data_IF_273322609761
#
_entry.id   IF_273322609761
#
_cell.length_a   1.000
_cell.length_b   1.000
_cell.length_c   1.000
_cell.angle_alpha   90.00
_cell.angle_beta   90.00
_cell.angle_gamma   90.00
#
_symmetry.space_group_name_H-M   'P 1'
#
loop_
_entity.id
_entity.type
_entity.pdbx_description
1 polymer ?
#
# COMPACT_ATOMS: atom_id res chain seq x y z
N UNK A 1 -1.37 22.69 -5.31
CA UNK A 1 -0.32 21.75 -5.44
C UNK A 1 0.55 21.33 -4.37
N UNK A 2 0.20 21.44 -2.93
CA UNK A 2 0.79 21.11 -1.78
C UNK A 2 0.80 19.83 -1.54
N UNK A 3 0.20 18.86 -2.07
CA UNK A 3 -0.44 17.03 -1.67
C UNK A 3 0.71 16.60 -1.67
N UNK A 4 1.08 17.21 -3.31
CA UNK A 4 2.16 16.08 -3.65
C UNK A 4 3.55 15.77 -3.06
N UNK A 5 3.55 16.84 -2.01
CA UNK A 5 4.91 16.58 -1.03
C UNK A 5 4.83 15.52 -0.02
N UNK A 6 3.94 15.42 0.67
CA UNK A 6 3.43 13.88 1.24
C UNK A 6 3.57 12.73 0.25
N UNK A 7 3.20 12.60 -0.44
CA UNK A 7 3.75 11.63 -1.81
C UNK A 7 4.76 11.10 -1.98
N UNK A 8 6.04 12.37 -1.89
CA UNK A 8 7.35 12.37 -1.96
C UNK A 8 8.18 11.67 -1.22
N UNK A 9 9.38 11.09 -0.83
CA UNK A 9 9.88 10.65 -1.88
C UNK A 9 9.78 9.03 -0.66
N UNK A 10 9.49 7.89 -1.16
CA UNK A 10 10.08 6.53 -0.50
C UNK A 10 11.31 6.30 -0.36
N UNK A 11 11.83 6.22 0.45
CA UNK A 11 13.66 6.24 0.61
C UNK A 11 13.80 4.86 -0.37
N UNK A 12 14.41 4.82 -1.35
CA UNK A 12 15.12 3.55 -2.07
C UNK A 12 16.70 3.30 -1.33
N UNK A 13 16.52 1.96 -1.13
CA UNK A 13 17.64 1.15 -0.32
C UNK A 13 18.64 1.69 -1.69
N UNK A 14 19.99 1.95 -0.84
CA UNK A 14 21.40 2.51 -1.67
C UNK A 14 21.92 1.33 -2.21
N UNK A 15 21.86 -0.16 -1.95
CA UNK A 15 21.77 -0.84 -3.30
C UNK A 15 20.89 -0.78 -4.53
N UNK A 16 21.41 -0.54 -5.80
CA UNK A 16 21.08 -0.53 -6.87
C UNK A 16 19.79 -2.21 -6.35
N UNK A 17 18.76 -1.90 -6.73
CA UNK A 17 17.72 -3.20 -5.94
C UNK A 17 18.10 -4.39 -6.93
N UNK A 18 17.42 -5.06 -6.27
CA UNK A 18 17.22 -6.52 -7.27
C UNK A 18 16.39 -6.28 -8.37
N UNK A 19 16.03 -5.35 -8.26
CA UNK A 19 14.58 -4.86 -9.60
C UNK A 19 15.49 -3.98 -10.53
N UNK A 20 16.37 -2.96 -10.36
CA UNK A 20 17.20 -2.46 -10.82
C UNK A 20 17.67 -2.81 -11.63
N UNK A 21 18.40 -3.54 -11.31
CA UNK A 21 19.51 -4.65 -12.18
C UNK A 21 18.91 -5.81 -12.77
N UNK A 22 17.79 -6.49 -12.46
CA UNK A 22 16.51 -7.20 -12.85
C UNK A 22 16.66 -7.39 -14.86
N UNK A 23 17.01 -8.31 -14.93
CA UNK A 23 16.77 -8.54 -16.43
C UNK A 23 15.65 -9.47 -16.57
N UNK A 24 15.04 -9.83 -15.96
CA UNK A 24 13.85 -10.86 -15.95
C UNK A 24 12.82 -10.88 -15.83
N UNK A 25 12.46 -9.77 -14.97
CA UNK A 25 11.38 -8.93 -14.21
C UNK A 25 10.36 -9.90 -13.89
N UNK A 26 10.91 -11.50 -13.46
CA UNK A 26 9.66 -12.54 -13.15
C UNK A 26 8.62 -11.60 -11.66
N UNK A 27 9.15 -11.25 -11.15
CA UNK A 27 8.04 -10.65 -9.72
C UNK A 27 6.98 -10.14 -10.70
N UNK A 28 7.29 -9.62 -11.83
CA UNK A 28 6.25 -8.28 -12.65
C UNK A 28 5.17 -9.61 -13.21
N UNK A 29 5.31 -10.44 -13.54
CA UNK A 29 4.55 -11.85 -14.09
C UNK A 29 3.57 -12.75 -13.26
N UNK A 30 4.25 -12.62 -12.32
CA UNK A 30 3.73 -13.77 -11.43
C UNK A 30 3.40 -13.48 -10.18
N UNK A 31 3.88 -12.41 -9.33
CA UNK A 31 3.55 -11.66 -8.57
C UNK A 31 1.94 -10.78 -8.78
N UNK A 32 1.39 -10.96 -7.95
CA UNK A 32 0.13 -10.46 -7.67
C UNK A 32 -0.14 -9.08 -6.31
N UNK A 33 0.53 -8.56 -6.33
CA UNK A 33 0.59 -7.50 -5.23
C UNK A 33 -0.90 -6.57 -4.80
N UNK A 34 -1.45 -6.43 -3.39
CA UNK A 34 -2.20 -5.77 -3.08
C UNK A 34 -1.50 -4.67 -2.46
N UNK A 35 -2.39 -3.81 -3.31
CA UNK A 35 -2.40 -2.44 -2.88
C UNK A 35 -3.15 -1.81 -1.98
N UNK A 36 -2.36 -0.64 -1.55
CA UNK A 36 -2.82 0.07 -0.30
C UNK A 36 -3.50 1.08 -0.65
N UNK A 37 -4.41 2.03 -0.27
CA UNK A 37 -4.77 3.52 -0.85
C UNK A 37 -3.61 4.49 -0.76
N UNK A 38 -2.65 4.30 -0.10
CA UNK A 38 -1.34 4.89 -0.08
C UNK A 38 -0.75 4.39 -1.48
N UNK A 39 0.07 3.37 -2.03
CA UNK A 39 -0.09 2.63 -3.30
C UNK A 39 -0.78 3.30 -4.24
N UNK A 40 -1.95 3.69 -4.08
CA UNK A 40 -2.80 4.32 -5.63
C UNK A 40 -2.90 5.80 -5.17
N UNK A 41 -2.75 5.96 -4.53
CA UNK A 41 -2.58 7.74 -4.20
C UNK A 41 -1.09 7.74 -4.33
N UNK A 42 -0.02 7.37 -4.30
CA UNK A 42 1.42 7.50 -4.67
C UNK A 42 1.46 7.53 -6.76
N UNK A 43 0.85 6.13 -6.77
CA UNK A 43 1.15 6.00 -8.09
C UNK A 43 0.27 7.13 -9.53
N UNK A 44 -1.10 6.97 -8.55
CA UNK A 44 -1.92 8.22 -9.04
C UNK A 44 -1.03 9.38 -9.76
N UNK A 45 -0.83 10.19 -8.53
CA UNK A 45 -0.41 11.14 -8.40
C UNK A 45 0.87 11.52 -8.77
N UNK A 46 1.83 10.30 -9.06
CA UNK A 46 3.01 10.70 -9.91
C UNK A 46 2.78 10.28 -11.25
N UNK A 47 2.17 9.42 -11.85
CA UNK A 47 2.27 9.62 -13.17
C UNK A 47 0.89 10.01 -14.19
N UNK A 48 -0.21 10.61 -12.66
CA UNK A 48 -1.32 11.27 -13.81
C UNK A 48 -2.09 10.30 -14.34
N UNK A 49 -2.11 8.83 -13.60
CA UNK A 49 -3.45 7.41 -14.00
C UNK A 49 -4.63 7.39 -13.38
N UNK A 50 -5.20 7.30 -14.18
CA UNK A 50 -6.62 6.66 -13.64
C UNK A 50 -6.34 5.59 -12.57
N UNK A 51 -7.12 5.33 -11.02
CA UNK A 51 -7.14 4.58 -10.24
C UNK A 51 -7.10 3.26 -10.97
N UNK A 52 -7.70 2.86 -11.85
CA UNK A 52 -8.58 1.54 -12.34
C UNK A 52 -7.49 1.02 -13.65
N UNK A 53 -6.86 2.17 -13.91
CA UNK A 53 -5.59 1.93 -15.04
C UNK A 53 -4.27 1.30 -13.76
N UNK A 54 -4.34 1.73 -12.24
CA UNK A 54 -3.03 1.25 -11.68
C UNK A 54 -3.69 -0.46 -11.00
N UNK A 55 -5.05 -0.25 -10.49
CA UNK A 55 -5.47 -1.50 -10.02
C UNK A 55 -6.82 -2.01 -9.78
N UNK A 56 -7.01 -3.30 -9.94
CA UNK A 56 -8.14 -4.23 -10.03
C UNK A 56 -8.73 -4.74 -8.66
N UNK A 57 -9.98 -4.82 -8.89
CA UNK A 57 -10.35 -5.74 -7.61
C UNK A 57 -10.70 -7.08 -8.07
N UNK A 58 -10.37 -7.60 -7.35
CA UNK A 58 -10.17 -9.69 -7.52
C UNK A 58 -10.75 -10.10 -6.19
N UNK A 59 -12.00 -11.24 -6.65
CA UNK A 59 -12.82 -11.72 -5.61
C UNK A 59 -11.91 -12.34 -4.36
N UNK A 60 -12.02 -11.80 -3.04
CA UNK A 60 -11.06 -12.22 -1.86
C UNK A 60 -11.70 -13.74 -1.64
N UNK A 61 -10.11 -14.53 -1.71
CA UNK A 61 -10.42 -16.20 -0.90
C UNK A 61 -11.50 -15.80 -0.03
N UNK A 62 -12.10 -16.56 0.42
CA UNK A 62 -12.81 -16.99 2.05
C UNK A 62 -11.91 -17.21 3.38
N UNK A 63 -10.44 -17.13 3.06
CA UNK A 63 -9.66 -16.90 3.98
C UNK A 63 -8.94 -15.25 4.22
N UNK A 64 -9.09 -14.80 3.50
CA UNK A 64 -8.35 -13.23 3.35
C UNK A 64 -9.68 -12.45 2.82
N UNK A 65 -10.98 -12.99 3.33
CA UNK A 65 -12.20 -11.73 3.29
C UNK A 65 -12.00 -11.18 4.52
N UNK A 66 -11.33 -11.20 5.39
CA UNK A 66 -10.94 -10.31 6.35
C UNK A 66 -10.55 -8.71 6.46
N UNK A 67 -9.50 -8.52 7.32
CA UNK A 67 -9.65 -6.85 7.34
C UNK A 67 -9.06 -5.99 6.49
N UNK A 68 -8.83 -6.58 4.95
CA UNK A 68 -7.90 -5.84 3.91
C UNK A 68 -9.19 -6.29 2.35
N UNK A 69 -10.31 -6.83 3.40
CA UNK A 69 -11.35 -7.33 1.78
C UNK A 69 -12.06 -5.94 1.62
N UNK A 70 -12.41 -5.23 0.75
CA UNK A 70 -13.36 -4.30 0.35
C UNK A 70 -14.90 -4.87 -0.09
N UNK A 71 -15.85 -4.04 0.33
CA UNK A 71 -17.78 -4.40 -0.21
C UNK A 71 -17.54 -3.34 -0.94
N UNK A 72 -18.94 -4.00 -2.03
CA UNK A 72 -19.49 -3.17 -3.52
C UNK A 72 -20.93 -2.99 -2.94
N UNK A 73 -21.36 -3.21 -1.95
CA UNK A 73 -23.16 -3.13 -1.56
C UNK A 73 -23.01 -4.02 -0.54
N UNK A 74 -24.34 -4.47 0.05
CA UNK A 74 -24.86 -5.24 0.87
C UNK A 74 -24.41 -6.65 0.91
N UNK A 75 -24.14 -7.00 -0.35
CA UNK A 75 -23.65 -8.71 -0.64
C UNK A 75 -22.55 -8.95 0.45
N UNK A 76 -22.42 -10.06 1.10
CA UNK A 76 -21.22 -10.48 1.99
C UNK A 76 -19.69 -10.91 1.14
N UNK A 77 -19.70 -10.47 -0.13
CA UNK A 77 -18.78 -10.84 -1.19
C UNK A 77 -17.60 -9.31 -0.89
N UNK A 78 -16.38 -10.02 -0.71
CA UNK A 78 -15.47 -9.22 -0.61
C UNK A 78 -14.23 -9.30 -1.65
N UNK A 79 -13.56 -8.47 -1.57
CA UNK A 79 -12.71 -8.77 -3.13
C UNK A 79 -11.23 -7.52 -2.51
N UNK A 80 -10.24 -7.88 -3.20
CA UNK A 80 -8.93 -7.26 -2.72
C UNK A 80 -8.48 -6.31 -4.03
N UNK A 81 -7.93 -5.01 -3.75
CA UNK A 81 -7.23 -4.29 -4.46
C UNK A 81 -6.25 -4.69 -4.55
N UNK A 82 -5.63 -5.13 -6.13
CA UNK A 82 -4.56 -5.45 -6.75
C UNK A 82 -3.79 -4.73 -7.56
N UNK A 83 -2.73 -4.73 -7.86
CA UNK A 83 -2.00 -3.94 -8.79
C UNK A 83 -2.73 -4.72 -10.16
N UNK A 84 -2.91 -4.03 -11.53
CA UNK A 84 -3.61 -4.78 -12.87
C UNK A 84 -2.42 -5.22 -13.41
N UNK A 85 -2.65 -6.58 -13.86
CA UNK A 85 -2.52 -7.25 -14.91
C UNK A 85 -2.54 -7.08 -16.04
N UNK A 86 -1.93 -6.84 -16.93
CA UNK A 86 -2.04 -6.76 -18.70
C UNK A 86 -3.53 -7.62 -19.32
N UNK A 87 -4.54 -6.85 -19.40
CA UNK A 87 -5.49 -7.47 -20.01
C UNK A 87 -5.23 -8.93 -20.83
N UNK A 88 -5.85 -9.95 -21.26
CA UNK A 88 -5.87 -11.08 -21.98
C UNK A 88 -5.66 -11.16 -23.11
N UNK A 89 -4.48 -11.63 -24.31
CA UNK A 89 -4.61 -11.42 -25.69
C UNK A 89 -5.39 -12.78 -25.81
N UNK A 90 -6.13 -12.73 -26.65
CA UNK A 90 -6.37 -14.16 -27.71
C UNK A 90 -5.79 -15.45 -27.16
N UNK A 91 -4.07 -14.50 -27.50
CA UNK A 91 -3.43 -15.89 -27.37
C UNK A 91 -3.21 -16.53 -25.99
N UNK A 92 -3.42 -15.08 -25.04
CA UNK A 92 -2.82 -15.83 -23.53
C UNK A 92 -4.19 -16.18 -22.64
N UNK A 93 -5.51 -16.12 -23.62
CA UNK A 93 -6.29 -16.45 -23.02
C UNK A 93 -7.05 -17.42 -22.23
N UNK A 94 -6.36 -18.31 -23.25
CA UNK A 94 -6.82 -19.82 -22.79
C UNK A 94 -5.35 -20.74 -21.50
N UNK A 95 -4.82 -19.68 -20.93
CA UNK A 95 -3.98 -20.02 -19.80
C UNK A 95 -4.81 -19.02 -18.82
N UNK A 96 -5.26 -19.85 -17.89
CA UNK A 96 -6.00 -19.30 -16.56
C UNK A 96 -5.05 -19.25 -15.60
N UNK A 97 -3.85 -19.44 -16.07
CA UNK A 97 -2.79 -19.09 -15.09
C UNK A 97 -2.53 -18.02 -14.50
N UNK A 98 -1.88 -17.72 -12.94
CA UNK A 98 -0.59 -16.95 -12.53
C UNK A 98 0.10 -16.62 -13.11
N UNK A 99 0.00 -15.73 -13.90
CA UNK A 99 1.41 -15.38 -14.86
C UNK A 99 1.16 -14.23 -15.88
N UNK A 100 0.42 -13.12 -14.96
CA UNK A 100 -0.14 -11.96 -16.65
C UNK A 100 0.86 -11.29 -16.15
N UNK A 101 1.56 -10.69 -16.98
CA UNK A 101 2.02 -9.50 -16.62
C UNK A 101 1.57 -8.17 -16.26
N UNK A 102 2.07 -7.86 -15.05
CA UNK A 102 1.57 -6.27 -14.51
C UNK A 102 1.57 -5.20 -15.77
N UNK A 103 0.43 -4.39 -15.98
CA UNK A 103 0.51 -3.85 -16.65
C UNK A 103 1.63 -2.40 -16.87
N UNK A 104 2.16 -2.42 -15.59
CA UNK A 104 3.25 -1.17 -15.71
C UNK A 104 4.37 -1.69 -15.95
N UNK A 105 4.62 -3.00 -16.84
CA UNK A 105 5.60 -3.25 -16.98
C UNK A 105 6.05 -3.21 -18.72
N UNK A 106 6.91 -2.67 -19.05
CA UNK A 106 7.20 -1.99 -20.09
C UNK A 106 8.70 -3.30 -21.05
N UNK A 107 8.62 -2.85 -22.30
CA UNK A 107 9.52 -3.36 -22.75
C UNK A 107 10.52 -1.99 -23.41
N UNK A 108 11.51 -2.01 -23.11
CA UNK A 108 12.53 -0.93 -23.03
C UNK A 108 13.86 -1.47 -24.26
N UNK A 109 13.68 -2.81 -24.30
CA UNK A 109 14.69 -2.82 -25.48
C UNK A 109 14.61 -4.87 -25.97
N UNK A 110 14.86 -4.90 -26.86
CA UNK A 110 14.83 -7.13 -26.97
C UNK A 110 15.32 -7.45 -25.24
N UNK A 111 14.35 -8.06 -25.07
CA UNK A 111 14.38 -9.48 -23.71
C UNK A 111 14.65 -8.29 -22.56
N UNK A 112 14.55 -6.97 -22.66
CA UNK A 112 15.19 -6.14 -21.37
C UNK A 112 13.71 -5.09 -21.18
N UNK A 113 13.24 -5.64 -20.06
CA UNK A 113 11.73 -5.24 -19.16
C UNK A 113 12.07 -4.70 -18.16
N UNK A 114 11.41 -3.26 -17.60
CA UNK A 114 11.49 -2.26 -16.57
C UNK A 114 9.85 -1.81 -16.18
N UNK A 115 9.71 -1.61 -14.96
CA UNK A 115 8.41 -0.95 -14.22
C UNK A 115 8.20 0.60 -15.04
N UNK A 116 7.52 0.75 -15.47
CA UNK A 116 7.10 2.32 -15.76
C UNK A 116 6.88 3.42 -14.70
N UNK A 117 6.28 2.45 -13.31
CA UNK A 117 5.82 3.23 -12.36
C UNK A 117 7.09 2.88 -11.05
N UNK A 118 8.41 2.77 -11.67
CA UNK A 118 9.50 2.38 -10.61
C UNK A 118 9.65 3.09 -9.44
N UNK A 119 9.64 4.27 -9.55
CA UNK A 119 10.03 5.20 -8.14
C UNK A 119 8.75 5.67 -7.37
N UNK A 120 7.67 4.95 -8.25
CA UNK A 120 6.47 5.10 -7.15
C UNK A 120 5.60 3.68 -6.86
N UNK A 121 6.02 2.74 -7.21
CA UNK A 121 5.75 1.46 -6.83
C UNK A 121 5.32 1.11 -5.88
N UNK A 122 4.42 0.51 -5.42
CA UNK A 122 3.25 -0.24 -4.28
C UNK A 122 4.59 -0.59 -3.55
N UNK A 123 4.08 -0.43 -1.91
CA UNK A 123 5.20 -0.54 -1.07
C UNK A 123 5.42 -2.76 -1.12
N UNK A 124 4.71 -3.27 -1.46
CA UNK A 124 4.92 -4.48 -0.98
C UNK A 124 5.88 -5.26 -2.54
N UNK A 125 6.05 -4.07 -3.58
CA UNK A 125 6.49 -4.10 -4.52
C UNK A 125 8.15 -3.79 -4.37
N UNK A 126 7.88 -2.58 -2.88
CA UNK A 126 9.79 -2.30 -2.70
C UNK A 126 10.15 -3.07 -1.85
N UNK A 127 9.49 -4.01 -0.93
CA UNK A 127 9.81 -4.82 0.04
C UNK A 127 10.33 -6.26 -0.23
N UNK A 128 9.42 -6.39 -1.34
CA UNK A 128 9.66 -7.69 -2.16
C UNK A 128 11.24 -8.46 -2.36
N UNK A 129 11.61 -9.26 -2.00
CA UNK A 129 11.19 -10.53 -1.43
C UNK A 129 11.16 -10.48 0.11
N UNK A 130 12.12 -9.60 0.66
CA UNK A 130 11.90 -9.49 1.87
C UNK A 130 10.96 -9.59 3.16
N UNK A 131 10.93 -9.76 3.87
CA UNK A 131 10.09 -9.59 5.40
C UNK A 131 10.37 -8.93 6.75
N UNK A 132 9.59 -8.66 7.38
CA UNK A 132 10.60 -7.89 9.03
C UNK A 132 9.92 -9.01 9.78
N UNK A 133 10.95 -9.98 9.75
CA UNK A 133 10.41 -11.13 11.09
C UNK A 133 10.96 -10.44 12.54
N UNK A 134 11.38 -11.43 13.16
CA UNK A 134 11.65 -11.43 14.89
C UNK A 134 13.27 -10.81 14.96
N UNK A 135 13.91 -11.41 14.17
CA UNK A 135 15.37 -11.31 13.55
C UNK A 135 15.72 -9.70 13.00
N UNK A 136 14.27 -8.96 12.53
CA UNK A 136 15.35 -8.31 11.34
C UNK A 136 14.30 -8.34 10.56
N UNK A 137 15.31 -7.80 9.06
CA UNK A 137 14.84 -8.02 7.64
C UNK A 137 15.16 -9.52 7.32
N UNK A 138 14.42 -10.16 6.68
CA UNK A 138 14.51 -11.49 6.42
C UNK A 138 14.03 -11.86 5.22
N UNK A 139 14.86 -12.84 3.94
CA UNK A 139 14.60 -13.08 3.02
C UNK A 139 13.91 -14.43 3.04
N UNK A 140 13.15 -14.87 3.39
CA UNK A 140 12.72 -16.18 3.90
C UNK A 140 11.44 -16.07 2.93
N UNK A 141 11.60 -15.82 1.64
CA UNK A 141 10.49 -16.25 1.49
C UNK A 141 10.34 -17.32 0.18
N UNK A 142 10.34 -18.54 0.54
CA UNK A 142 9.95 -19.97 -0.52
C UNK A 142 9.37 -19.55 -2.30
N UNK A 143 8.38 -18.71 -2.21
CA UNK A 143 8.16 -18.25 -3.34
C UNK A 143 8.76 -17.06 -4.17
N UNK A 144 10.10 -16.87 -3.22
CA UNK A 144 10.79 -15.99 -4.33
C UNK A 144 11.45 -16.56 -5.66
N UNK A 145 10.21 -15.57 -6.48
CA UNK A 145 10.70 -15.57 -7.85
C UNK A 145 12.33 -15.76 -8.49
N UNK A 146 12.70 -14.26 -7.91
CA UNK A 146 14.07 -13.68 -7.96
C UNK A 146 15.32 -14.52 -7.84
N UNK A 147 16.31 -14.22 -8.88
CA UNK A 147 16.92 -15.37 -8.87
C UNK A 147 17.82 -15.06 -7.19
N UNK A 148 18.70 -15.88 -6.53
CA UNK A 148 19.48 -15.69 -4.97
C UNK A 148 20.37 -14.52 -5.32
N UNK A 149 20.90 -14.44 -6.63
CA UNK A 149 22.00 -12.97 -7.10
C UNK A 149 21.24 -12.17 -6.71
N UNK A 150 20.28 -11.79 -6.83
CA UNK A 150 18.98 -10.27 -6.91
C UNK A 150 18.98 -10.06 -5.79
N UNK A 151 19.39 -10.86 -4.36
CA UNK A 151 19.06 -10.05 -2.91
C UNK A 151 19.73 -11.12 -1.98
N UNK A 152 21.28 -10.85 -1.78
CA UNK A 152 21.87 -10.47 -0.46
C UNK A 152 21.89 -9.97 0.55
N UNK A 153 21.75 -10.10 1.99
CA UNK A 153 21.69 -9.47 2.78
C UNK A 153 22.82 -9.10 3.28
N UNK A 154 24.12 -9.16 2.79
CA UNK A 154 25.25 -7.96 2.33
C UNK A 154 24.92 -7.24 1.59
N UNK A 155 24.43 -7.71 0.54
CA UNK A 155 23.77 -6.64 -0.54
C UNK A 155 22.76 -5.62 -0.12
N UNK A 156 22.32 -5.91 1.10
CA UNK A 156 21.28 -5.01 1.37
C UNK A 156 21.01 -4.63 2.43
N UNK A 157 21.31 -2.45 2.07
CA UNK A 157 20.86 -1.94 2.76
C UNK A 157 19.51 -1.95 4.22
N UNK A 158 19.64 -2.83 5.06
CA UNK A 158 19.29 -3.26 6.07
C UNK A 158 18.39 -2.10 6.71
N UNK A 159 19.38 -1.32 7.21
CA UNK A 159 17.88 0.25 7.94
C UNK A 159 17.13 0.77 7.14
N UNK A 160 17.42 0.85 5.71
CA UNK A 160 16.09 1.37 4.46
C UNK A 160 15.56 0.14 4.73
N UNK A 161 15.56 -0.57 3.97
CA UNK A 161 14.54 -1.81 3.90
C UNK A 161 13.71 -1.96 5.65
N UNK A 162 14.03 -2.32 6.28
CA UNK A 162 13.68 -1.99 7.81
C UNK A 162 12.72 -0.99 8.05
N UNK A 163 12.88 0.32 7.56
CA UNK A 163 12.04 1.33 7.25
C UNK A 163 10.93 1.39 6.39
N UNK A 164 11.25 0.71 5.31
CA UNK A 164 10.10 0.10 3.96
C UNK A 164 8.93 -0.62 5.04
N UNK A 165 9.47 -1.52 5.70
CA UNK A 165 8.82 -2.65 5.88
C UNK A 165 7.53 -1.94 7.16
N UNK A 166 8.24 -0.96 8.47
CA UNK A 166 7.68 -0.55 9.07
C UNK A 166 6.49 0.78 8.98
N UNK A 167 6.69 1.71 7.53
CA UNK A 167 6.23 2.25 6.73
C UNK A 167 4.81 1.30 6.28
N UNK A 168 5.41 0.44 5.78
CA UNK A 168 4.34 -0.67 4.63
C UNK A 168 3.33 -1.22 6.22
N UNK A 169 3.90 -1.15 6.98
CA UNK A 169 2.93 -2.03 7.82
C UNK A 169 1.87 -0.17 8.37
N UNK A 170 2.16 0.46 8.64
CA UNK A 170 1.38 1.95 9.51
C UNK A 170 0.70 2.02 8.00
N UNK A 171 1.26 1.79 6.90
CA UNK A 171 0.27 2.21 5.77
C UNK A 171 -0.92 1.44 5.68
N UNK A 172 -0.65 0.06 6.03
CA UNK A 172 -1.77 -0.90 5.78
C UNK A 172 -2.67 -0.71 7.03
N UNK A 173 -2.29 -0.69 8.50
CA UNK A 173 -2.98 -0.20 9.25
C UNK A 173 -4.07 0.86 9.22
N UNK A 174 -3.49 1.71 8.51
CA UNK A 174 -4.17 3.18 8.06
C UNK A 174 -5.14 2.71 7.19
N UNK A 175 -4.96 1.84 6.57
CA UNK A 175 -5.69 1.26 5.06
C UNK A 175 -6.84 0.71 5.58
N UNK A 176 -6.54 -0.52 6.51
CA UNK A 176 -7.54 -1.31 6.91
C UNK A 176 -8.55 -0.65 7.96
N UNK A 177 -8.32 0.53 8.30
CA UNK A 177 -8.97 1.49 9.13
C UNK A 177 -10.13 1.81 8.22
N UNK A 178 -9.54 2.68 6.87
CA UNK A 178 -10.27 3.49 5.72
C UNK A 178 -10.97 1.93 5.42
N UNK A 179 -11.14 0.58 5.00
CA UNK A 179 -11.93 -0.22 4.70
C UNK A 179 -13.03 -0.44 5.52
N UNK A 180 -12.53 -1.00 6.88
CA UNK A 180 -14.25 -0.57 7.67
C UNK A 180 -15.01 -0.09 7.65
N UNK A 181 -14.50 1.62 7.51
CA UNK A 181 -15.93 2.33 7.36
C UNK A 181 -16.21 2.43 6.21
N UNK A 182 -15.24 2.27 4.98
CA UNK A 182 -15.71 1.81 3.87
C UNK A 182 -17.08 1.12 3.45
N UNK A 183 -16.46 -0.32 4.39
CA UNK A 183 -17.23 -1.54 4.27
C UNK A 183 -18.86 -0.85 5.07
N UNK A 184 -18.53 -0.18 6.29
CA UNK A 184 -19.62 0.18 6.57
C UNK A 184 -21.17 1.20 6.15
N UNK A 185 -20.45 1.81 5.15
CA UNK A 185 -21.06 2.73 4.56
C UNK A 185 -21.74 1.79 3.29
N UNK A 186 -20.95 1.00 2.33
CA UNK A 186 -21.20 0.36 1.22
C UNK A 186 -22.46 -0.82 1.93
N UNK A 187 -22.53 -1.32 3.00
CA UNK A 187 -23.42 -2.43 3.85
C UNK A 187 -25.30 -1.38 3.42
N UNK A 188 -24.98 0.06 3.96
CA UNK A 188 -25.96 0.30 3.88
C UNK A 188 -26.58 0.95 2.81
N UNK A 189 -26.17 1.34 1.46
CA UNK A 189 -26.05 1.55 0.32
C UNK A 189 -26.68 0.06 -0.41
N UNK A 190 -28.04 -0.08 -0.72
CA UNK A 190 -28.53 -1.26 -1.26
C UNK A 190 -29.59 -0.90 -2.74
N UNK A 191 -29.30 0.60 -3.26
CA UNK A 191 -29.69 0.84 -4.48
C UNK A 191 -28.48 1.03 -5.81
N UNK A 192 -27.75 1.44 -5.18
CA UNK A 192 -26.44 1.33 -6.58
C UNK A 192 -25.77 0.10 -6.99
N UNK A 193 -25.67 0.19 -8.30
CA UNK A 193 -24.90 -0.70 -8.98
C UNK A 193 -23.70 -1.12 -7.97
N UNK A 194 -23.38 -2.04 -8.49
CA UNK A 194 -21.70 -2.65 -8.23
C UNK A 194 -20.42 -1.80 -8.70
N UNK A 195 -21.26 -1.58 -10.07
CA UNK A 195 -20.18 -0.84 -11.11
C UNK A 195 -19.81 0.58 -10.09
N UNK A 196 -20.96 1.64 -9.89
CA UNK A 196 -21.35 2.34 -9.47
C UNK A 196 -20.43 2.38 -8.16
N UNK A 197 -20.57 2.00 -7.45
CA UNK A 197 -20.29 1.38 -6.39
C UNK A 197 -18.71 1.57 -5.84
N UNK A 198 -18.35 0.90 -7.02
CA UNK A 198 -16.31 0.80 -7.43
C UNK A 198 -16.14 2.20 -7.97
N UNK A 199 -16.47 2.82 -8.97
CA UNK A 199 -16.60 4.25 -9.45
C UNK A 199 -16.11 5.15 -7.76
N UNK A 200 -16.96 5.26 -7.02
CA UNK A 200 -17.26 5.45 -5.94
C UNK A 200 -16.30 5.31 -5.00
N UNK A 201 -15.83 4.06 -4.67
CA UNK A 201 -14.32 3.52 -3.64
C UNK A 201 -13.50 4.01 -4.36
N UNK A 202 -13.12 3.87 -5.92
CA UNK A 202 -11.18 4.57 -6.04
C UNK A 202 -11.51 5.98 -5.46
N UNK A 203 -12.45 6.60 -6.35
CA UNK A 203 -12.05 7.89 -5.86
C UNK A 203 -12.20 8.22 -4.46
N UNK A 204 -12.45 7.90 -4.13
CA UNK A 204 -12.76 8.62 -2.56
C UNK A 204 -11.84 7.35 -1.73
N UNK A 205 -10.87 6.28 -1.87
CA UNK A 205 -10.11 5.68 -1.36
C UNK A 205 -8.67 6.93 -1.95
N UNK A 206 -8.48 7.25 -3.21
CA UNK A 206 -6.91 8.09 -3.22
C UNK A 206 -7.27 9.54 -2.68
N UNK A 207 -8.66 10.07 -2.92
CA UNK A 207 -8.82 11.32 -2.34
C UNK A 207 -8.03 11.55 -1.01
N UNK A 208 -8.99 10.41 -0.21
CA UNK A 208 -8.53 10.15 1.60
C UNK A 208 -7.11 9.74 1.81
N UNK A 209 -6.65 8.85 0.97
CA UNK A 209 -4.88 8.71 0.85
C UNK A 209 -3.99 9.83 0.65
N UNK A 210 -4.35 10.27 -0.42
CA UNK A 210 -3.91 11.71 -0.66
C UNK A 210 -3.71 12.97 0.54
N UNK A 211 -4.88 12.65 1.41
CA UNK A 211 -4.94 13.40 2.65
C UNK A 211 -4.13 12.99 3.89
N UNK A 212 -4.11 11.60 3.96
CA UNK A 212 -3.65 11.08 5.10
C UNK A 212 -2.16 11.21 5.01
N UNK A 213 -1.60 10.80 3.46
CA UNK A 213 -0.17 11.01 2.97
C UNK A 213 0.55 12.37 4.04
N UNK A 214 -0.35 13.40 3.75
CA UNK A 214 0.72 14.49 4.52
C UNK A 214 0.28 14.51 6.09
N UNK A 215 -0.37 13.46 6.91
CA UNK A 215 0.32 13.10 8.18
C UNK A 215 0.87 12.06 8.72
N UNK A 216 1.02 10.91 7.54
CA UNK A 216 1.80 9.76 7.59
C UNK A 216 3.36 9.78 7.31
N UNK A 217 3.62 10.74 6.17
CA UNK A 217 4.83 10.28 5.09
C UNK A 217 5.84 11.15 6.64
N UNK A 218 5.65 12.54 7.24
CA UNK A 218 6.53 12.84 8.34
C UNK A 218 7.47 12.32 9.51
N UNK A 219 6.28 10.71 9.62
CA UNK A 219 6.94 9.85 10.64
C UNK A 219 7.99 9.00 10.02
N UNK A 220 8.17 9.09 9.10
CA UNK A 220 9.34 8.37 7.91
C UNK A 220 10.36 8.92 7.61
N UNK A 221 10.71 10.14 7.95
CA UNK A 221 11.94 11.30 7.02
C UNK A 221 12.80 10.95 7.99
N UNK A 222 12.83 10.57 9.32
CA UNK A 222 14.16 9.98 10.04
C UNK A 222 14.19 8.59 11.10
N UNK A 223 14.80 7.97 11.66
CA UNK A 223 14.27 6.98 12.69
C UNK A 223 14.09 7.83 13.86
N UNK A 224 14.19 9.20 14.12
CA UNK A 224 14.05 10.35 15.55
C UNK A 224 12.76 10.23 14.57
N UNK A 225 12.25 11.09 13.58
CA UNK A 225 11.07 10.97 13.39
C UNK A 225 9.96 10.13 13.75
N UNK A 226 10.64 8.95 13.33
CA UNK A 226 9.79 7.74 14.23
C UNK A 226 9.29 7.53 15.22
N UNK A 227 10.12 7.63 16.14
CA UNK A 227 10.58 7.59 17.48
C UNK A 227 9.69 8.75 18.10
N UNK A 228 9.73 9.68 17.78
CA UNK A 228 9.10 11.44 17.65
C UNK A 228 7.72 11.01 17.72
N UNK A 229 7.40 10.55 16.62
CA UNK A 229 6.05 10.13 15.98
C UNK A 229 5.40 9.04 16.73
N UNK A 230 6.11 8.10 17.32
CA UNK A 230 5.85 7.33 18.40
C UNK A 230 5.47 7.85 20.06
N UNK A 231 6.12 8.99 19.92
CA UNK A 231 6.21 9.65 21.60
C UNK A 231 5.11 10.54 20.87
N UNK A 232 5.19 11.40 20.18
CA UNK A 232 3.79 12.47 19.92
C UNK A 232 2.16 11.53 19.99
N UNK A 233 2.39 10.45 19.15
CA UNK A 233 1.37 9.91 19.36
C UNK A 233 0.59 8.86 20.19
N UNK A 234 1.87 8.55 21.20
CA UNK A 234 1.81 8.29 22.32
C UNK A 234 1.24 9.35 23.77
N UNK A 235 1.45 10.75 23.21
CA UNK A 235 1.02 11.94 23.81
C UNK A 235 -0.70 12.13 23.77
N UNK A 236 -0.80 12.10 22.11
CA UNK A 236 -2.13 12.08 21.81
C UNK A 236 -3.04 11.10 21.82
N UNK A 237 -3.25 9.64 22.65
CA UNK A 237 -3.65 8.46 23.57
C UNK A 237 -3.70 9.21 24.96
N UNK A 238 -3.40 9.95 25.68
CA UNK A 238 -3.73 10.79 26.66
C UNK A 238 -4.33 11.94 27.04
N UNK A 239 -4.56 12.46 25.68
CA UNK A 239 -5.51 13.73 25.60
C UNK A 239 -6.72 13.21 24.65
N UNK A 240 -7.48 12.83 25.17
CA UNK A 240 -8.59 12.84 24.25
C UNK A 240 -9.11 13.82 23.84
N UNK A 241 -8.83 14.91 22.47
CA UNK A 241 -9.31 15.77 21.69
C UNK A 241 -8.58 16.91 22.13
N UNK A 242 -8.03 18.20 21.08
CA UNK A 242 -8.75 18.25 20.21
C UNK A 242 -7.74 18.97 18.65
N UNK A 243 -6.95 18.25 18.70
CA UNK A 243 -5.72 18.89 17.84
C UNK A 243 -5.93 18.46 16.28
N UNK A 244 -6.97 18.30 15.69
CA UNK A 244 -7.36 17.95 14.22
C UNK A 244 -7.98 18.64 13.63
N UNK A 245 -8.56 20.20 14.56
CA UNK A 245 -9.25 20.98 14.21
C UNK A 245 -8.79 22.20 13.27
N UNK A 246 -7.24 22.10 13.30
CA UNK A 246 -6.33 23.63 12.90
C UNK A 246 -5.59 22.95 11.18
N UNK A 247 -5.33 21.86 10.96
CA UNK A 247 -4.79 21.66 9.70
C UNK A 247 -5.75 21.08 8.52
N UNK A 248 -6.56 20.61 8.84
CA UNK A 248 -7.70 19.28 7.72
C UNK A 248 -8.69 20.39 7.28
N UNK A 249 -8.84 21.84 7.72
CA UNK A 249 -10.22 22.12 6.87
C UNK A 249 -11.49 21.75 6.87
N UNK A 250 -12.42 22.37 6.87
CA UNK A 250 -13.77 22.16 6.14
C UNK A 250 -14.17 20.35 5.56
N UNK A 251 -12.96 19.52 5.09
CA UNK A 251 -12.51 18.34 4.43
C UNK A 251 -12.62 17.22 6.19
N UNK A 252 -12.18 17.93 7.10
CA UNK A 252 -11.95 17.22 8.45
C UNK A 252 -13.04 17.01 8.80
N UNK A 253 -13.84 17.53 9.06
CA UNK A 253 -15.20 17.55 9.38
C UNK A 253 -16.31 16.41 8.86
N UNK A 254 -15.92 16.10 7.68
CA UNK A 254 -16.27 15.00 6.76
C UNK A 254 -14.99 13.34 6.96
N UNK A 255 -14.03 13.83 7.31
CA UNK A 255 -13.30 12.65 7.80
C UNK A 255 -13.34 12.18 9.09
N UNK A 256 -13.68 13.66 10.09
CA UNK A 256 -14.20 13.31 11.23
C UNK A 256 -15.41 12.35 11.77
N UNK A 257 -16.39 12.20 11.11
CA UNK A 257 -17.75 11.59 10.92
C UNK A 257 -17.62 10.40 10.14
N UNK A 258 -16.08 10.55 8.99
CA UNK A 258 -16.22 8.80 8.34
C UNK A 258 -14.63 8.02 9.03
N UNK A 259 -13.79 8.76 9.87
CA UNK A 259 -12.99 8.42 10.30
C UNK A 259 -12.70 7.36 11.71
N UNK A 260 -13.89 7.71 12.19
CA UNK A 260 -13.51 6.90 14.18
C UNK A 260 -12.29 8.36 14.69
N UNK A 261 -12.15 7.77 15.99
CA UNK A 261 -10.70 8.14 16.63
C UNK A 261 -9.41 8.02 15.95
N UNK A 262 -8.43 8.97 15.88
CA UNK A 262 -7.26 8.53 15.04
C UNK A 262 -6.81 7.62 16.26
N UNK A 263 -7.21 7.49 17.62
CA UNK A 263 -6.79 7.10 18.32
C UNK A 263 -6.40 5.16 18.29
N UNK A 264 -7.41 4.61 17.46
CA UNK A 264 -7.53 3.23 17.12
C UNK A 264 -6.35 3.05 16.58
N UNK A 265 -6.02 3.92 15.03
CA UNK A 265 -4.89 4.27 14.65
C UNK A 265 -3.55 4.02 15.03
N UNK A 266 -3.38 4.82 16.12
CA UNK A 266 -2.32 5.34 16.69
C UNK A 266 -2.65 3.92 17.61
N UNK A 267 -3.09 3.44 18.29
CA UNK A 267 -2.88 2.13 19.06
C UNK A 267 -2.00 0.84 18.44
N UNK A 268 -2.65 0.63 17.04
CA UNK A 268 -2.16 -0.70 16.09
C UNK A 268 -0.66 0.00 15.77
N UNK A 269 -0.21 0.93 15.53
CA UNK A 269 0.92 1.49 15.30
C UNK A 269 1.77 1.38 16.53
N UNK A 270 1.07 2.23 17.80
CA UNK A 270 2.24 1.55 19.01
C UNK A 270 2.26 0.13 19.47
N UNK A 271 1.75 -0.35 19.00
CA UNK A 271 1.96 -2.16 18.70
C UNK A 271 2.63 -2.35 18.53
N UNK A 272 2.72 -2.02 17.10
CA UNK A 272 3.48 -2.64 15.96
C UNK A 272 5.30 -2.07 16.74
N UNK A 273 5.36 -0.89 16.56
CA UNK A 273 6.68 0.19 17.12
C UNK A 273 6.85 -0.39 18.59
N UNK A 274 6.06 -0.75 19.34
CA UNK A 274 6.73 -1.54 20.90
C UNK A 274 7.20 -3.07 20.40
N UNK A 275 6.46 -4.05 20.05
CA UNK A 275 7.03 -5.25 19.34
C UNK A 275 8.72 -5.24 18.87
N UNK A 276 8.78 -4.09 17.76
CA UNK A 276 10.11 -3.56 17.01
C UNK A 276 10.74 -3.26 17.64
N UNK A 277 10.45 -2.10 18.75
CA UNK A 277 11.87 -1.80 19.71
C UNK A 277 12.45 -2.54 21.17
N UNK A 278 11.50 -3.49 21.15
CA UNK A 278 12.45 -4.55 22.03
C UNK A 278 12.63 -6.39 22.03
N UNK A 279 13.15 -5.94 20.39
CA UNK A 279 14.33 -6.73 19.73
C UNK A 279 15.47 -6.00 18.70
#
# INVERSE_FOLDING_TARGET
MTAARGLAAVPEPANRSGCATCRTARCCVHFDPEVTGFDLARVVTAHGLAPRAVARLRPAHARLAGRDGVRLGPSPETWLACLRSRDPTPETAADDGDGRPCAQLTDVAPGVRRCSIYPARPMRCRTFPTELGPRGVEVDNPDAICPPEAWSLDRTDVPTTRLLHLRAGVERSVHRGFLGRWNALAQGDGERSRRAMEDVFWDHLVATHVALAEVVAPLFTSPEALAEAGGRWAALDREEAPLADAALGPTAATLRRDLGSLADVVLQVRALIGELSLG
#
